data_IF_932694565074
#
_entry.id   IF_932694565074
#
_cell.length_a   1.000
_cell.length_b   1.000
_cell.length_c   1.000
_cell.angle_alpha   90.00
_cell.angle_beta   90.00
_cell.angle_gamma   90.00
#
_symmetry.space_group_name_H-M   'P 1'
#
loop_
_entity.id
_entity.type
_entity.pdbx_description
1 polymer ?
#
# COMPACT_ATOMS: atom_id res chain seq x y z
N UNK A 1 13.07 79.14 -25.35
CA UNK A 1 11.85 79.65 -25.90
C UNK A 1 11.10 78.14 -26.75
N UNK A 2 10.24 77.35 -25.89
CA UNK A 2 9.13 76.60 -25.98
C UNK A 2 9.60 75.16 -26.35
N UNK A 3 9.11 74.39 -25.42
CA UNK A 3 8.13 73.14 -25.64
C UNK A 3 8.89 71.65 -25.79
N UNK A 4 8.72 71.45 -24.26
CA UNK A 4 8.62 69.93 -24.37
C UNK A 4 7.29 69.45 -24.99
N UNK A 5 7.21 68.41 -26.18
CA UNK A 5 6.22 67.32 -26.40
C UNK A 5 6.83 66.05 -26.67
N UNK A 6 6.65 65.60 -25.76
CA UNK A 6 6.03 64.17 -25.30
C UNK A 6 6.01 63.39 -26.68
N UNK A 7 6.07 62.39 -26.80
CA UNK A 7 5.69 61.11 -27.68
C UNK A 7 6.03 60.00 -27.06
N UNK A 8 5.90 59.70 -26.04
CA UNK A 8 5.36 58.13 -25.72
C UNK A 8 4.16 57.53 -26.76
N UNK A 9 4.00 56.42 -26.91
CA UNK A 9 2.99 55.74 -27.88
C UNK A 9 3.73 54.80 -28.74
N UNK A 10 4.37 53.92 -28.25
CA UNK A 10 3.60 52.65 -29.20
C UNK A 10 3.66 51.39 -28.42
N UNK A 11 3.37 51.09 -27.43
CA UNK A 11 2.92 50.44 -26.52
C UNK A 11 1.31 49.96 -26.54
N UNK A 12 0.16 50.67 -27.03
CA UNK A 12 -0.56 50.32 -27.31
C UNK A 12 -1.28 49.63 -28.22
N UNK A 13 -0.40 48.58 -29.49
CA UNK A 13 -0.17 47.52 -30.54
C UNK A 13 -0.89 46.13 -30.27
N UNK A 14 -0.28 45.68 -29.07
CA UNK A 14 -0.74 44.68 -28.68
C UNK A 14 -1.72 44.12 -27.72
N UNK A 15 -2.78 44.81 -27.16
CA UNK A 15 -3.97 44.53 -26.82
C UNK A 15 -5.36 44.81 -27.83
N UNK A 16 -5.17 44.67 -28.89
CA UNK A 16 -6.43 44.65 -29.97
C UNK A 16 -6.50 43.35 -30.23
N UNK A 17 -5.26 42.04 -30.27
CA UNK A 17 -5.69 41.19 -30.72
C UNK A 17 -6.41 40.42 -29.57
N UNK A 18 -7.78 40.63 -30.02
CA UNK A 18 -9.10 39.92 -29.40
C UNK A 18 -8.96 38.33 -29.26
N UNK A 19 -7.82 37.48 -28.70
CA UNK A 19 -7.99 35.82 -28.40
C UNK A 19 -8.54 35.88 -27.65
N UNK A 20 -10.03 36.11 -27.28
CA UNK A 20 -10.62 35.18 -26.29
C UNK A 20 -10.42 33.33 -26.17
N UNK A 21 -9.42 33.32 -25.44
CA UNK A 21 -9.15 31.88 -25.27
C UNK A 21 -10.38 31.27 -25.14
N UNK A 22 -11.22 30.48 -25.56
CA UNK A 22 -12.36 29.82 -25.28
C UNK A 22 -11.94 29.22 -23.71
N UNK A 23 -12.93 30.20 -23.26
CA UNK A 23 -12.84 29.68 -21.68
C UNK A 23 -13.28 28.12 -21.72
N UNK A 24 -12.26 27.02 -21.01
CA UNK A 24 -12.84 26.03 -20.92
C UNK A 24 -14.27 25.95 -20.16
N UNK A 25 -15.46 25.16 -21.07
CA UNK A 25 -16.97 24.47 -20.14
C UNK A 25 -16.43 23.80 -19.02
N UNK A 26 -16.74 24.31 -17.81
CA UNK A 26 -17.50 23.34 -17.20
C UNK A 26 -18.10 21.92 -17.78
N UNK A 27 -17.23 21.22 -18.50
CA UNK A 27 -17.78 19.56 -18.01
C UNK A 27 -18.37 18.91 -17.29
N UNK A 28 -19.56 18.94 -17.24
CA UNK A 28 -20.72 18.60 -16.10
C UNK A 28 -20.17 17.21 -15.42
N UNK A 29 -19.56 17.20 -14.47
CA UNK A 29 -18.99 16.35 -13.55
C UNK A 29 -19.99 15.49 -13.28
N UNK A 30 -20.70 14.23 -14.09
CA UNK A 30 -21.41 14.08 -13.85
C UNK A 30 -21.08 13.21 -12.08
N UNK A 31 -22.20 13.76 -11.08
CA UNK A 31 -22.19 13.37 -10.03
C UNK A 31 -22.77 11.84 -9.68
N UNK A 32 -22.36 10.73 -10.20
CA UNK A 32 -23.04 9.80 -10.28
C UNK A 32 -23.24 9.22 -9.07
N UNK A 33 -23.97 8.82 -8.03
CA UNK A 33 -24.10 7.98 -7.13
C UNK A 33 -23.26 6.85 -6.93
N UNK A 34 -22.28 6.91 -6.13
CA UNK A 34 -21.12 5.93 -6.31
C UNK A 34 -20.57 5.36 -5.39
N UNK A 35 -21.24 4.91 -4.17
CA UNK A 35 -20.36 4.49 -2.97
C UNK A 35 -19.89 3.22 -3.37
N UNK A 36 -20.79 2.28 -3.44
CA UNK A 36 -20.60 0.83 -3.82
C UNK A 36 -20.37 0.50 -5.27
N UNK A 37 -20.51 1.32 -6.11
CA UNK A 37 -19.93 0.88 -7.14
C UNK A 37 -18.32 1.63 -7.22
N UNK A 38 -17.76 2.18 -6.88
CA UNK A 38 -16.30 2.61 -6.18
C UNK A 38 -15.89 1.50 -5.50
N UNK A 39 -16.41 0.99 -4.66
CA UNK A 39 -15.88 -0.27 -3.29
C UNK A 39 -15.63 -0.81 -3.83
N UNK A 40 -17.11 -1.49 -5.02
CA UNK A 40 -16.78 -3.22 -6.04
C UNK A 40 -15.28 -2.73 -7.06
N UNK A 41 -15.28 -1.25 -7.53
CA UNK A 41 -14.03 -1.24 -8.56
C UNK A 41 -12.33 -1.07 -7.24
N UNK A 42 -12.89 -0.92 -6.53
CA UNK A 42 -11.62 -1.29 -5.66
C UNK A 42 -11.15 -2.74 -5.46
N UNK A 43 -12.48 -3.33 -4.81
CA UNK A 43 -12.27 -5.10 -4.60
C UNK A 43 -11.72 -5.41 -5.80
N UNK A 44 -12.43 -5.25 -6.93
CA UNK A 44 -11.98 -5.38 -8.36
C UNK A 44 -10.72 -5.24 -8.44
N UNK A 45 -10.15 -3.80 -8.03
CA UNK A 45 -8.95 -3.94 -8.67
C UNK A 45 -7.77 -4.81 -7.78
N UNK A 46 -7.82 -4.78 -6.54
CA UNK A 46 -7.35 -5.40 -5.05
C UNK A 46 -7.62 -6.89 -5.39
N UNK A 47 -8.25 -7.52 -6.14
CA UNK A 47 -8.38 -9.32 -6.67
C UNK A 47 -7.55 -8.83 -7.65
N UNK A 48 -7.02 -8.07 -8.82
CA UNK A 48 -5.92 -8.53 -9.78
C UNK A 48 -4.64 -8.06 -9.28
N UNK A 49 -4.49 -7.18 -8.27
CA UNK A 49 -2.85 -7.37 -7.59
C UNK A 49 -2.62 -8.45 -6.96
N UNK A 50 -3.94 -8.94 -6.09
CA UNK A 50 -3.27 -10.20 -5.46
C UNK A 50 -3.37 -11.34 -6.15
N UNK A 51 -3.73 -11.45 -7.51
CA UNK A 51 -3.74 -12.42 -8.53
C UNK A 51 -2.27 -12.31 -9.26
N UNK A 52 -1.86 -11.05 -9.69
CA UNK A 52 -0.68 -10.73 -10.43
C UNK A 52 0.33 -11.49 -9.15
N UNK A 53 0.78 -10.97 -7.57
CA UNK A 53 1.42 -11.37 -6.97
C UNK A 53 1.51 -12.84 -6.88
N UNK A 54 0.00 -13.45 -6.89
CA UNK A 54 0.07 -14.52 -6.55
C UNK A 54 1.15 -15.42 -7.78
N UNK A 55 0.64 -15.12 -9.19
CA UNK A 55 1.63 -15.41 -10.04
C UNK A 55 2.88 -15.57 -10.21
N UNK A 56 3.39 -14.02 -9.69
CA UNK A 56 4.98 -14.10 -9.61
C UNK A 56 5.32 -14.65 -7.93
N UNK A 57 4.52 -15.20 -7.29
CA UNK A 57 5.15 -16.33 -6.12
C UNK A 57 5.16 -17.63 -6.59
N UNK A 58 4.42 -18.09 -7.44
CA UNK A 58 4.22 -19.64 -8.36
C UNK A 58 5.27 -19.26 -9.77
N UNK A 59 6.06 -18.31 -10.08
CA UNK A 59 7.06 -18.19 -11.06
C UNK A 59 8.27 -19.09 -10.44
N UNK A 60 8.34 -18.64 -9.20
CA UNK A 60 9.75 -19.24 -8.22
C UNK A 60 9.08 -20.32 -6.81
N UNK A 61 8.99 -21.72 -7.76
CA UNK A 61 8.07 -22.97 -6.57
C UNK A 61 9.19 -23.11 -6.12
N UNK A 62 10.52 -22.86 -5.91
CA UNK A 62 11.42 -23.68 -4.90
C UNK A 62 11.38 -22.58 -3.49
N UNK A 63 11.35 -21.10 -3.75
CA UNK A 63 11.50 -20.31 -2.80
C UNK A 63 9.97 -20.08 -2.31
N UNK A 64 8.67 -20.28 -3.17
CA UNK A 64 7.30 -20.79 -2.65
C UNK A 64 7.46 -21.79 -1.41
N UNK A 65 7.83 -22.83 -1.88
CA UNK A 65 7.95 -24.22 -1.07
C UNK A 65 8.83 -23.93 0.55
N UNK A 66 10.26 -23.26 0.11
CA UNK A 66 10.95 -23.33 1.47
C UNK A 66 10.47 -22.30 2.35
N UNK A 67 10.14 -20.87 2.00
CA UNK A 67 9.41 -20.08 2.50
C UNK A 67 8.15 -20.74 3.30
N UNK A 68 7.04 -21.41 2.47
CA UNK A 68 5.69 -21.49 3.33
C UNK A 68 6.43 -22.97 4.42
N UNK A 69 7.10 -23.86 3.99
CA UNK A 69 7.49 -24.79 4.67
C UNK A 69 8.29 -24.52 6.13
N UNK A 70 9.10 -23.49 5.77
CA UNK A 70 9.83 -22.78 6.73
C UNK A 70 9.31 -21.87 7.86
N UNK A 71 8.26 -21.23 7.70
CA UNK A 71 7.08 -20.58 8.29
C UNK A 71 6.12 -22.00 8.92
N UNK A 72 5.77 -22.85 8.64
CA UNK A 72 5.44 -24.28 9.41
C UNK A 72 6.03 -25.12 10.09
N UNK A 73 7.06 -24.92 9.77
CA UNK A 73 7.92 -25.68 10.72
C UNK A 73 8.39 -24.18 12.40
N UNK A 74 8.63 -23.20 11.52
CA UNK A 74 9.10 -22.09 12.75
C UNK A 74 7.55 -22.47 14.05
N UNK A 75 5.69 -22.02 12.50
CA UNK A 75 5.04 -22.08 13.95
C UNK A 75 4.88 -23.56 14.99
N UNK A 76 5.43 -24.57 14.11
CA UNK A 76 5.44 -25.78 15.27
C UNK A 76 6.12 -26.29 16.10
N UNK A 77 7.21 -25.41 15.71
CA UNK A 77 8.58 -25.67 16.59
C UNK A 77 8.12 -24.36 17.75
N UNK A 78 7.49 -23.36 17.72
CA UNK A 78 6.71 -22.50 18.60
C UNK A 78 6.06 -23.30 19.80
N UNK A 79 5.10 -23.99 19.17
CA UNK A 79 4.02 -24.61 19.97
C UNK A 79 4.48 -25.75 20.90
N UNK A 80 5.23 -26.58 19.80
CA UNK A 80 5.88 -27.59 20.38
C UNK A 80 7.06 -27.51 21.73
N UNK A 81 7.61 -25.64 21.57
CA UNK A 81 8.63 -25.49 22.46
C UNK A 81 7.47 -25.17 24.01
N UNK A 82 6.48 -24.80 23.62
CA UNK A 82 5.52 -24.43 24.78
C UNK A 82 4.96 -25.53 25.30
N UNK A 83 4.71 -26.70 24.40
CA UNK A 83 4.42 -28.01 25.07
C UNK A 83 5.92 -28.70 25.82
N UNK A 84 7.04 -28.67 25.54
CA UNK A 84 8.34 -28.94 26.25
C UNK A 84 8.16 -28.30 27.24
N UNK A 85 7.84 -26.81 27.93
CA UNK A 85 8.18 -25.83 29.00
C UNK A 85 7.36 -26.90 29.60
N UNK A 86 5.95 -27.22 29.41
CA UNK A 86 5.31 -27.96 30.35
C UNK A 86 5.26 -29.12 30.60
N UNK A 87 6.29 -29.88 30.23
CA UNK A 87 7.04 -31.23 30.51
C UNK A 87 7.46 -30.81 31.36
N UNK A 88 8.42 -29.89 31.76
CA UNK A 88 9.21 -29.62 33.08
C UNK A 88 8.84 -29.03 34.04
N UNK A 89 7.79 -28.16 33.64
CA UNK A 89 7.25 -27.36 34.73
C UNK A 89 5.34 -28.03 35.12
N UNK A 90 5.17 -28.32 36.36
CA UNK A 90 3.73 -29.12 36.30
C UNK A 90 2.48 -27.57 35.84
N UNK A 91 2.94 -25.95 36.30
CA UNK A 91 2.52 -24.90 36.41
C UNK A 91 3.41 -24.17 36.77
N UNK A 92 3.33 -23.11 35.85
CA UNK A 92 3.95 -22.14 35.67
C UNK A 92 2.99 -20.78 36.82
N UNK A 93 2.96 -20.34 37.74
CA UNK A 93 2.09 -20.06 38.90
C UNK A 93 0.58 -21.02 38.89
N UNK A 94 -0.74 -20.03 38.51
CA UNK A 94 -1.97 -20.72 38.40
C UNK A 94 -2.26 -20.72 36.85
N UNK A 95 -1.65 -20.65 36.11
CA UNK A 95 -1.94 -21.16 34.48
C UNK A 95 -1.70 -22.43 34.20
N UNK A 96 -3.02 -23.25 33.71
CA UNK A 96 -2.62 -24.42 33.27
C UNK A 96 -2.35 -24.18 31.53
N UNK A 97 -1.86 -25.74 31.40
CA UNK A 97 -1.01 -25.90 29.34
C UNK A 97 -2.35 -25.46 28.96
N UNK A 98 -4.09 -25.75 28.79
CA UNK A 98 -4.37 -24.85 28.12
C UNK A 98 -4.63 -23.68 27.65
N UNK A 99 -5.06 -22.76 29.02
CA UNK A 99 -4.80 -21.68 29.12
C UNK A 99 -3.61 -20.76 28.58
N UNK A 100 -1.99 -21.36 28.81
CA UNK A 100 -1.63 -20.68 27.86
C UNK A 100 -0.74 -20.76 26.65
N UNK A 101 -1.52 -21.82 26.07
CA UNK A 101 -1.77 -22.65 24.55
C UNK A 101 -3.07 -21.77 23.91
N UNK A 102 -3.76 -21.05 24.83
CA UNK A 102 -4.63 -20.08 24.50
C UNK A 102 -4.30 -18.62 23.96
N UNK A 103 -3.45 -18.39 25.14
CA UNK A 103 -2.88 -16.81 24.65
C UNK A 103 -1.86 -16.56 23.73
N UNK A 104 -1.04 -18.40 23.31
CA UNK A 104 -0.43 -18.04 22.70
C UNK A 104 -1.12 -18.10 21.29
N UNK A 105 -1.87 -19.16 21.19
CA UNK A 105 -2.51 -18.72 19.74
C UNK A 105 -3.33 -17.40 19.30
N UNK A 106 -3.60 -17.01 20.18
CA UNK A 106 -4.43 -15.40 20.47
C UNK A 106 -3.32 -14.15 20.01
N UNK A 107 -1.90 -14.42 20.32
CA UNK A 107 -0.48 -13.93 19.79
C UNK A 107 -0.09 -14.23 18.52
N UNK A 108 -0.11 -15.67 18.02
CA UNK A 108 -0.15 -15.40 16.59
C UNK A 108 -1.10 -15.07 15.61
N UNK A 109 -2.38 -15.14 16.30
CA UNK A 109 -3.47 -15.27 15.35
C UNK A 109 -2.79 -13.25 15.29
N UNK A 110 -3.46 -12.46 16.36
CA UNK A 110 -3.05 -11.44 16.40
C UNK A 110 -1.99 -10.57 15.05
N UNK A 111 -0.81 -11.65 15.73
CA UNK A 111 0.42 -10.89 15.03
C UNK A 111 -0.01 -11.23 13.00
N UNK A 112 -0.56 -12.06 12.91
CA UNK A 112 -0.70 -12.96 11.53
C UNK A 112 -1.76 -11.74 10.81
N UNK A 113 -2.38 -11.36 11.67
CA UNK A 113 -3.58 -10.15 10.84
C UNK A 113 -3.02 -8.98 10.74
N UNK A 114 -1.79 -8.17 11.95
CA UNK A 114 -1.44 -7.52 11.55
C UNK A 114 -0.08 -7.48 10.31
N UNK A 115 0.48 -8.39 10.24
CA UNK A 115 1.14 -8.99 8.88
C UNK A 115 0.35 -8.68 7.72
N UNK A 116 -0.64 -9.46 7.62
CA UNK A 116 -1.56 -8.83 6.53
C UNK A 116 -1.83 -7.92 5.96
N UNK A 117 -1.71 -6.54 6.72
CA UNK A 117 -2.19 -5.27 6.34
C UNK A 117 -1.08 -4.48 6.41
N UNK A 118 -0.20 -4.66 7.47
CA UNK A 118 0.97 -3.40 7.94
C UNK A 118 2.33 -3.93 7.22
N UNK A 119 2.64 -5.34 6.66
CA UNK A 119 3.98 -5.53 6.06
C UNK A 119 4.32 -5.04 5.09
N UNK A 120 3.46 -4.57 4.08
CA UNK A 120 3.77 -3.55 2.93
C UNK A 120 3.68 -2.58 3.08
N UNK A 121 3.54 -1.69 4.56
CA UNK A 121 3.49 -0.31 5.00
C UNK A 121 5.32 0.05 5.58
N UNK A 122 5.70 -0.93 5.92
CA UNK A 122 6.97 -1.22 6.50
C UNK A 122 8.04 -1.02 5.46
N UNK A 123 7.88 -1.39 4.65
CA UNK A 123 8.59 -1.26 3.04
C UNK A 123 8.94 0.38 2.64
N UNK A 124 7.89 0.84 2.91
CA UNK A 124 7.67 2.37 2.50
C UNK A 124 9.21 3.44 2.71
N UNK A 125 10.16 2.86 3.77
CA UNK A 125 11.11 3.67 4.30
C UNK A 125 12.23 3.26 3.07
N UNK A 126 11.95 2.46 2.29
CA UNK A 126 13.33 2.06 1.55
C UNK A 126 12.83 2.63 -0.06
N UNK A 127 11.07 2.42 -0.63
CA UNK A 127 10.65 2.94 -1.31
C UNK A 127 11.09 3.91 -1.88
N UNK A 128 11.15 4.84 -0.30
CA UNK A 128 11.59 6.74 -0.53
C UNK A 128 13.24 7.27 -0.88
N UNK A 129 13.44 6.18 -0.08
CA UNK A 129 14.83 6.14 -0.22
C UNK A 129 15.52 5.53 -2.02
N UNK A 130 15.31 4.81 -2.25
CA UNK A 130 14.87 4.35 -3.75
C UNK A 130 14.04 5.49 -4.61
N UNK A 131 13.73 6.52 -4.48
CA UNK A 131 13.07 6.94 -5.18
C UNK A 131 11.54 6.34 -6.08
N UNK A 132 11.56 5.46 -5.63
CA UNK A 132 10.15 4.66 -6.70
C UNK A 132 8.54 4.92 -6.02
N UNK A 133 8.78 6.35 -5.03
CA UNK A 133 7.63 6.57 -4.91
C UNK A 133 6.94 7.89 -5.82
N UNK A 134 7.66 8.22 -6.91
CA UNK A 134 7.12 9.26 -7.66
C UNK A 134 6.22 8.27 -8.94
N UNK A 135 6.55 7.28 -8.76
CA UNK A 135 5.91 5.64 -9.91
C UNK A 135 4.34 5.88 -9.28
N UNK A 136 4.45 6.31 -8.10
CA UNK A 136 3.34 5.78 -7.67
C UNK A 136 2.13 7.11 -7.36
N UNK A 137 2.62 8.22 -7.58
CA UNK A 137 2.54 9.07 -7.48
C UNK A 137 1.65 9.56 -8.90
N UNK A 138 2.19 9.45 -10.05
CA UNK A 138 1.53 9.27 -11.40
C UNK A 138 0.48 8.59 -11.92
N UNK A 139 0.50 7.50 -10.74
CA UNK A 139 -0.80 6.46 -10.91
C UNK A 139 -1.71 7.26 -10.45
N UNK A 140 -3.28 7.24 -11.20
CA UNK A 140 -4.70 7.66 -10.57
C UNK A 140 -5.20 6.69 -9.64
N UNK A 141 -4.79 6.42 -8.60
CA UNK A 141 -5.10 5.87 -8.10
C UNK A 141 -4.56 6.20 -6.60
N UNK A 142 -5.28 5.88 -5.10
CA UNK A 142 -4.73 6.22 -4.18
C UNK A 142 -3.71 5.55 -3.85
N UNK A 143 -2.57 6.53 -3.03
CA UNK A 143 -0.93 6.08 -3.13
C UNK A 143 -0.80 4.73 -1.80
N UNK A 144 -1.68 5.28 -0.85
CA UNK A 144 -1.22 4.11 0.32
C UNK A 144 -2.31 3.46 0.09
N UNK A 145 -3.40 3.10 -0.98
CA UNK A 145 -4.03 2.05 -0.98
C UNK A 145 -3.36 0.79 -2.28
N UNK A 146 -2.71 1.94 -3.15
CA UNK A 146 -1.23 1.39 -4.26
C UNK A 146 -0.27 0.22 -3.03
N UNK A 147 0.42 0.92 -2.02
CA UNK A 147 1.27 0.21 -1.38
C UNK A 147 0.54 -0.92 -0.94
N UNK A 148 -0.68 -0.30 0.17
CA UNK A 148 -1.33 -1.65 1.21
C UNK A 148 -1.41 -2.82 -0.15
N UNK A 149 -1.81 -2.63 -1.47
CA UNK A 149 -1.80 -3.90 -2.53
C UNK A 149 -1.08 -3.93 -3.26
N UNK A 150 0.35 -3.13 -3.09
CA UNK A 150 1.04 -3.78 -3.54
C UNK A 150 2.19 -4.75 -3.37
N UNK A 151 3.24 -4.67 -4.11
CA UNK A 151 3.93 -5.96 -4.91
C UNK A 151 4.70 -6.10 -3.55
N UNK A 152 4.68 -8.20 -3.43
CA UNK A 152 5.52 -8.67 -2.72
C UNK A 152 6.55 -8.69 -3.11
N UNK A 153 7.52 -7.89 -2.84
CA UNK A 153 9.07 -7.72 -3.55
C UNK A 153 9.78 -8.51 -2.48
N UNK A 154 10.36 -10.01 -3.38
CA UNK A 154 10.99 -11.09 -2.09
C UNK A 154 12.35 -10.81 -2.35
N UNK A 155 12.98 -9.77 -2.66
CA UNK A 155 14.33 -9.12 -2.25
C UNK A 155 14.86 -8.16 -0.93
N UNK A 156 13.84 -8.23 0.13
CA UNK A 156 14.05 -7.63 0.96
C UNK A 156 14.78 -8.65 1.91
N UNK A 157 16.21 -8.95 2.30
CA UNK A 157 16.96 -9.86 3.12
C UNK A 157 16.49 -10.05 4.63
#
# INVERSE_FOLDING_TARGET
MTDMENSGIETEGIEAAGIETPRPEPSCIRKTARGLSTVWRYVKVYYWFLRANWLALMAYPVEFIITNVTGVAYSLGSVAAVWVLFTQVKAIGQWSYPQVLLIYGMSIFSRSIFHLFWVNLMSLPAMVRDGSVDRLLVRPLNPLFQVVAGYLDNDDW
#
